data_IF_816201032960
#
_entry.id   IF_816201032960
#
_cell.length_a   1.000
_cell.length_b   1.000
_cell.length_c   1.000
_cell.angle_alpha   90.00
_cell.angle_beta   90.00
_cell.angle_gamma   90.00
#
_symmetry.space_group_name_H-M   'P 1'
#
loop_
_entity.id
_entity.type
_entity.pdbx_description
1 polymer ?
#
# COMPACT_ATOMS: atom_id res chain seq x y z
N UNK A 1 74.06 -24.22 22.98
CA UNK A 1 73.47 -23.26 23.49
C UNK A 1 72.24 -22.43 22.47
N UNK A 2 71.62 -22.84 22.23
CA UNK A 2 69.71 -23.01 23.45
C UNK A 2 69.63 -21.12 22.94
N UNK A 3 68.32 -21.42 21.78
CA UNK A 3 67.53 -20.41 21.96
C UNK A 3 66.34 -20.72 20.75
N UNK A 4 65.78 -21.90 20.32
CA UNK A 4 64.62 -22.05 19.40
C UNK A 4 63.49 -21.17 20.56
N UNK A 5 63.38 -20.32 20.25
CA UNK A 5 62.20 -19.18 20.80
C UNK A 5 60.95 -19.46 19.88
N UNK A 6 60.15 -20.84 20.15
CA UNK A 6 58.95 -21.35 19.32
C UNK A 6 57.90 -20.48 19.96
N UNK A 7 57.67 -19.64 19.48
CA UNK A 7 56.44 -18.85 19.55
C UNK A 7 55.55 -19.43 19.39
N UNK A 8 54.65 -20.32 20.67
CA UNK A 8 53.43 -21.21 20.84
C UNK A 8 52.56 -19.83 20.66
N UNK A 9 52.11 -19.42 19.76
CA UNK A 9 50.78 -18.83 19.97
C UNK A 9 50.00 -19.81 19.91
N UNK A 10 49.45 -19.59 21.01
CA UNK A 10 48.17 -20.58 21.81
C UNK A 10 46.68 -20.14 20.76
N UNK A 11 46.79 -21.11 19.89
CA UNK A 11 45.62 -20.33 19.06
C UNK A 11 44.01 -20.74 20.08
N UNK A 12 44.18 -20.17 20.81
CA UNK A 12 43.19 -19.65 22.15
C UNK A 12 41.94 -19.22 20.55
N UNK A 13 40.85 -20.06 21.00
CA UNK A 13 39.29 -20.51 20.45
C UNK A 13 38.75 -18.88 20.01
N UNK A 14 39.15 -18.22 19.23
CA UNK A 14 38.52 -17.05 18.86
C UNK A 14 36.65 -17.47 18.70
N UNK A 15 36.15 -16.36 20.17
CA UNK A 15 35.22 -16.46 20.80
C UNK A 15 34.20 -16.18 18.93
N UNK A 16 33.63 -17.57 18.61
CA UNK A 16 32.62 -17.33 17.71
C UNK A 16 31.46 -16.37 17.89
N UNK A 17 31.69 -15.27 17.39
CA UNK A 17 30.78 -13.79 17.45
C UNK A 17 29.09 -14.54 16.90
N UNK A 18 28.91 -15.11 18.77
CA UNK A 18 27.07 -14.98 18.19
C UNK A 18 26.55 -14.20 17.55
N UNK A 19 26.54 -14.61 16.18
CA UNK A 19 25.24 -13.40 15.34
C UNK A 19 24.16 -13.52 15.52
N UNK A 20 23.62 -13.41 16.87
CA UNK A 20 22.37 -13.04 17.17
C UNK A 20 21.96 -13.29 16.20
N UNK A 21 20.77 -14.07 16.46
CA UNK A 21 19.56 -14.40 15.22
C UNK A 21 19.32 -12.77 14.84
N UNK A 22 18.91 -12.29 13.90
CA UNK A 22 18.26 -11.24 13.00
C UNK A 22 17.07 -11.46 13.70
N UNK A 23 16.61 -10.36 14.50
CA UNK A 23 14.69 -10.29 15.05
C UNK A 23 13.99 -10.40 14.11
N UNK A 24 14.08 -11.61 13.79
CA UNK A 24 12.80 -12.16 12.80
C UNK A 24 11.65 -11.36 13.53
N UNK A 25 11.38 -10.32 12.90
CA UNK A 25 10.17 -9.63 13.86
C UNK A 25 8.83 -10.99 12.63
N UNK A 26 7.67 -11.01 14.06
CA UNK A 26 7.09 -12.39 13.63
C UNK A 26 6.05 -11.51 12.26
N UNK A 27 6.11 -12.38 10.97
CA UNK A 27 5.49 -12.11 10.23
C UNK A 27 3.85 -12.11 10.24
N UNK A 28 2.94 -12.73 11.02
CA UNK A 28 2.22 -12.63 11.69
C UNK A 28 1.75 -11.58 12.34
N UNK A 29 2.28 -11.25 13.32
CA UNK A 29 2.41 -10.25 14.23
C UNK A 29 2.45 -8.72 13.55
N UNK A 30 3.33 -8.80 12.23
CA UNK A 30 3.40 -7.90 11.15
C UNK A 30 2.19 -7.69 10.39
N UNK A 31 1.64 -8.68 10.16
CA UNK A 31 0.64 -8.40 9.10
C UNK A 31 -0.73 -7.99 10.08
N UNK A 32 -0.70 -8.25 10.90
CA UNK A 32 -1.84 -8.26 12.33
C UNK A 32 -1.77 -6.53 12.60
N UNK A 33 -0.38 -5.71 12.64
CA UNK A 33 -0.33 -4.42 12.89
C UNK A 33 -0.82 -3.87 11.77
N UNK A 34 -0.23 -4.25 10.45
CA UNK A 34 -0.36 -3.54 9.09
C UNK A 34 -2.17 -3.37 8.90
N UNK A 35 -2.66 -4.44 9.15
CA UNK A 35 -4.13 -4.58 8.71
C UNK A 35 -4.80 -3.71 9.83
N UNK A 36 -4.57 -3.59 11.11
CA UNK A 36 -4.93 -2.83 12.08
C UNK A 36 -4.94 -1.44 11.95
N UNK A 37 -3.54 -1.32 11.39
CA UNK A 37 -3.33 0.63 10.86
C UNK A 37 -4.27 1.13 9.78
N UNK A 38 -4.21 0.06 8.84
CA UNK A 38 -4.95 0.20 7.68
C UNK A 38 -6.73 0.28 7.37
N UNK A 39 -7.21 -0.82 8.49
CA UNK A 39 -8.63 -0.52 8.94
C UNK A 39 -8.80 0.92 9.72
N UNK A 40 -7.96 1.03 10.79
CA UNK A 40 -8.23 2.40 11.49
C UNK A 40 -8.08 3.28 10.47
N UNK A 41 -7.23 3.68 9.76
CA UNK A 41 -6.88 4.85 8.98
C UNK A 41 -7.84 4.81 7.96
N UNK A 42 -8.46 3.38 7.55
CA UNK A 42 -9.55 3.76 6.22
C UNK A 42 -11.06 3.92 7.23
N UNK A 43 -11.28 3.32 8.00
CA UNK A 43 -12.44 4.11 8.88
C UNK A 43 -12.42 5.34 9.22
N UNK A 44 -11.12 6.05 9.63
CA UNK A 44 -11.11 7.14 10.10
C UNK A 44 -11.26 8.45 8.73
N UNK A 45 -10.28 8.27 8.03
CA UNK A 45 -10.55 8.74 6.61
C UNK A 45 -12.18 8.59 6.03
N UNK A 46 -13.00 7.54 6.11
CA UNK A 46 -14.24 7.46 6.00
C UNK A 46 -15.60 8.35 6.85
N UNK A 47 -15.41 8.29 8.08
CA UNK A 47 -15.60 9.08 9.02
C UNK A 47 -15.62 10.65 8.80
N UNK A 48 -14.30 10.64 8.61
CA UNK A 48 -14.08 12.46 8.05
C UNK A 48 -14.46 12.98 7.26
N UNK A 49 -14.42 12.04 5.67
CA UNK A 49 -14.13 13.38 4.10
C UNK A 49 -15.24 12.17 3.92
N UNK A 50 -15.99 11.27 4.19
CA UNK A 50 -17.49 11.13 3.52
C UNK A 50 -18.22 11.94 2.75
N UNK A 51 -18.13 13.54 3.45
CA UNK A 51 -19.59 14.32 3.33
C UNK A 51 -18.91 15.71 2.82
N UNK A 52 -17.32 15.70 2.80
CA UNK A 52 -16.80 16.72 2.55
C UNK A 52 -16.34 16.64 1.35
N UNK A 53 -16.10 18.08 0.70
CA UNK A 53 -15.94 18.32 -0.89
C UNK A 53 -14.95 17.38 -1.50
N UNK A 54 -15.29 17.25 -2.45
CA UNK A 54 -13.94 16.47 -3.54
C UNK A 54 -13.03 17.18 -3.95
N UNK A 55 -11.93 16.98 -3.43
CA UNK A 55 -10.56 17.29 -3.97
C UNK A 55 -10.39 17.26 -5.36
N UNK A 56 -9.46 18.74 -6.05
CA UNK A 56 -9.94 18.59 -7.52
C UNK A 56 -9.85 17.50 -7.93
N UNK A 57 -8.67 16.46 -7.92
CA UNK A 57 -8.30 14.87 -8.43
C UNK A 57 -9.39 14.14 -8.48
N UNK A 58 -10.29 14.22 -6.94
CA UNK A 58 -11.28 13.32 -6.88
C UNK A 58 -13.04 13.95 -8.16
N UNK A 59 -12.72 15.43 -8.48
CA UNK A 59 -13.65 15.86 -9.30
C UNK A 59 -13.43 15.48 -10.43
N UNK A 60 -11.99 15.88 -10.90
CA UNK A 60 -11.34 14.92 -11.99
C UNK A 60 -11.90 13.79 -12.26
N UNK A 61 -11.56 13.07 -11.31
CA UNK A 61 -12.09 11.89 -11.41
C UNK A 61 -13.62 11.18 -11.42
N UNK A 62 -14.28 12.16 -10.33
CA UNK A 62 -15.54 11.95 -10.92
C UNK A 62 -16.23 12.68 -12.02
N UNK A 63 -15.94 13.74 -13.00
CA UNK A 63 -16.20 13.83 -13.87
C UNK A 63 -16.14 13.19 -14.78
N UNK A 64 -15.12 12.17 -15.28
CA UNK A 64 -14.86 11.18 -16.00
C UNK A 64 -16.07 9.76 -15.59
N UNK A 65 -16.30 9.56 -14.18
CA UNK A 65 -17.14 8.60 -13.97
C UNK A 65 -18.79 8.72 -14.24
N UNK A 66 -18.83 9.88 -14.41
CA UNK A 66 -20.04 10.41 -14.70
C UNK A 66 -20.85 10.16 -16.67
N UNK A 67 -19.79 10.59 -17.11
CA UNK A 67 -20.06 10.29 -18.35
C UNK A 67 -20.45 9.18 -18.88
N UNK A 68 -20.89 9.11 -20.32
CA UNK A 68 -21.44 8.04 -20.90
C UNK A 68 -20.03 7.06 -21.03
N UNK A 69 -20.29 5.67 -21.82
CA UNK A 69 -19.30 4.87 -22.02
C UNK A 69 -18.10 5.65 -23.25
N UNK A 70 -18.67 6.25 -24.16
CA UNK A 70 -17.93 6.89 -25.17
C UNK A 70 -17.40 8.44 -24.99
N UNK A 71 -18.00 9.11 -24.40
CA UNK A 71 -17.22 10.35 -23.62
C UNK A 71 -16.61 10.05 -22.24
N UNK A 72 -16.42 9.00 -21.42
CA UNK A 72 -15.20 8.86 -20.61
C UNK A 72 -14.19 8.06 -21.49
N UNK A 73 -14.36 7.27 -22.34
CA UNK A 73 -13.02 7.26 -23.80
C UNK A 73 -12.79 7.98 -24.19
N UNK A 74 -13.29 8.61 -24.95
CA UNK A 74 -12.61 10.65 -25.22
C UNK A 74 -12.27 11.09 -24.04
N UNK A 75 -12.33 11.33 -23.09
CA UNK A 75 -11.69 11.71 -22.46
C UNK A 75 -10.49 11.19 -21.75
N UNK A 76 -10.42 9.66 -21.53
CA UNK A 76 -9.02 9.42 -21.23
C UNK A 76 -8.47 8.60 -22.11
N UNK A 77 -8.58 9.29 -23.73
CA UNK A 77 -7.88 9.35 -24.66
C UNK A 77 -6.86 10.03 -25.15
N UNK A 78 -7.34 11.38 -24.18
CA UNK A 78 -6.80 12.73 -24.44
C UNK A 78 -5.83 12.95 -22.68
N UNK A 79 -6.27 12.34 -21.85
CA UNK A 79 -5.54 12.32 -20.58
C UNK A 79 -4.31 11.36 -20.48
N UNK A 80 -2.99 12.20 -19.86
CA UNK A 80 -1.94 11.55 -19.55
C UNK A 80 -1.69 10.37 -18.49
N UNK A 81 -2.77 10.56 -17.60
CA UNK A 81 -3.03 9.23 -17.18
C UNK A 81 -3.58 7.95 -17.46
N UNK A 82 -3.06 6.94 -16.58
CA UNK A 82 -3.31 5.42 -17.04
C UNK A 82 -4.99 5.52 -16.92
N UNK A 83 -5.35 4.80 -17.80
CA UNK A 83 -6.93 5.09 -17.65
C UNK A 83 -7.32 3.92 -16.77
N UNK A 84 -6.66 2.74 -16.38
CA UNK A 84 -7.77 1.88 -15.48
C UNK A 84 -8.34 2.48 -14.29
N UNK A 85 -7.67 2.84 -13.50
CA UNK A 85 -8.26 3.44 -12.08
C UNK A 85 -9.80 4.27 -12.35
N UNK A 86 -9.54 4.87 -13.70
CA UNK A 86 -10.75 6.07 -13.96
C UNK A 86 -12.19 4.91 -14.37
N UNK A 87 -11.66 4.15 -14.92
CA UNK A 87 -12.37 2.89 -15.71
C UNK A 87 -12.88 2.41 -14.33
N UNK A 88 -12.35 2.16 -13.40
CA UNK A 88 -12.50 0.83 -11.93
C UNK A 88 -13.83 2.18 -11.56
N UNK A 89 -13.38 3.32 -11.21
CA UNK A 89 -14.54 4.11 -10.85
C UNK A 89 -16.10 3.99 -11.61
N UNK A 90 -15.58 4.47 -12.96
CA UNK A 90 -16.50 5.01 -13.63
C UNK A 90 -17.14 3.64 -13.72
N UNK A 91 -16.93 2.51 -13.71
CA UNK A 91 -18.00 1.69 -13.47
C UNK A 91 -18.57 0.95 -12.16
N UNK A 92 -17.77 1.26 -10.96
CA UNK A 92 -18.33 1.54 -9.74
C UNK A 92 -19.27 2.67 -10.03
N UNK A 93 -19.24 3.73 -10.58
CA UNK A 93 -20.15 4.44 -10.10
C UNK A 93 -21.28 4.24 -11.13
N UNK A 94 -21.65 3.77 -12.41
CA UNK A 94 -22.46 3.02 -13.14
C UNK A 94 -23.26 1.96 -12.06
N UNK A 95 -23.08 1.24 -10.95
CA UNK A 95 -23.65 0.42 -10.28
C UNK A 95 -24.36 1.14 -8.88
N UNK A 96 -23.19 2.31 -8.12
CA UNK A 96 -23.72 2.63 -6.83
C UNK A 96 -24.07 4.30 -6.96
N UNK A 97 -23.94 4.82 -8.10
CA UNK A 97 -24.08 6.33 -8.53
C UNK A 97 -22.99 7.16 -8.07
N UNK A 98 -23.00 8.36 -8.39
CA UNK A 98 -22.12 9.49 -8.10
C UNK A 98 -22.02 10.41 -6.91
N UNK A 99 -22.48 9.80 -5.92
CA UNK A 99 -22.37 10.44 -4.70
C UNK A 99 -20.59 10.41 -4.22
N UNK A 100 -20.19 11.55 -3.40
CA UNK A 100 -18.75 11.72 -2.77
C UNK A 100 -17.79 10.41 -2.37
N UNK A 101 -18.99 9.73 -1.33
CA UNK A 101 -18.72 8.79 -0.66
C UNK A 101 -17.92 7.52 -1.99
N UNK A 102 -19.24 7.25 -2.80
CA UNK A 102 -19.20 6.01 -4.05
C UNK A 102 -18.07 6.32 -5.08
N UNK A 103 -17.53 7.99 -5.67
CA UNK A 103 -16.46 8.04 -5.77
C UNK A 103 -15.05 7.77 -4.99
N UNK A 104 -15.21 7.96 -4.13
CA UNK A 104 -14.10 7.74 -2.78
C UNK A 104 -13.47 5.96 -2.46
N UNK A 105 -15.07 5.20 -2.57
CA UNK A 105 -15.02 3.85 -2.62
C UNK A 105 -13.59 3.01 -2.42
N UNK A 106 -13.70 3.18 -4.44
CA UNK A 106 -12.84 2.34 -4.99
C UNK A 106 -11.15 2.57 -4.51
N UNK A 107 -10.73 3.98 -4.06
CA UNK A 107 -9.85 4.41 -4.00
C UNK A 107 -9.68 3.37 -2.57
N UNK A 108 -10.67 3.31 -1.17
CA UNK A 108 -10.39 3.14 0.22
C UNK A 108 -10.50 1.31 -0.08
N UNK A 109 -11.43 0.49 -1.13
CA UNK A 109 -10.72 -0.60 -1.23
C UNK A 109 -9.27 -1.21 -1.65
N UNK A 110 -8.81 -0.47 -2.21
CA UNK A 110 -7.69 -0.66 -3.18
C UNK A 110 -6.30 -0.38 -1.74
N UNK A 111 -6.85 0.65 -1.15
CA UNK A 111 -6.07 0.82 0.18
C UNK A 111 -6.61 -0.32 1.18
N UNK A 112 -7.50 -0.91 1.54
CA UNK A 112 -7.49 -2.22 2.36
C UNK A 112 -6.92 -3.43 1.52
N UNK A 113 -7.41 -3.64 0.10
CA UNK A 113 -6.52 -4.80 -0.57
C UNK A 113 -5.21 -4.84 -1.16
N UNK A 114 -4.23 -3.44 -1.32
CA UNK A 114 -3.42 -3.83 -1.59
C UNK A 114 -2.18 -4.38 -0.29
N UNK A 115 -2.43 -4.15 1.22
CA UNK A 115 -1.21 -5.21 1.83
C UNK A 115 -1.25 -6.51 2.07
N UNK A 116 -2.88 -7.14 1.61
CA UNK A 116 -3.05 -8.32 1.21
C UNK A 116 -2.82 -8.59 0.32
N UNK A 117 -2.88 -7.96 -0.77
CA UNK A 117 -2.00 -8.50 -2.21
C UNK A 117 -0.64 -8.78 -1.92
N UNK A 118 0.22 -7.95 -1.21
CA UNK A 118 1.42 -7.47 -1.25
C UNK A 118 1.85 -8.86 -0.03
N UNK A 119 0.71 -9.45 0.45
CA UNK A 119 1.33 -10.32 1.62
C UNK A 119 1.13 -11.88 0.61
N UNK A 120 0.71 -11.86 -0.17
CA UNK A 120 0.34 -13.11 -0.99
C UNK A 120 1.90 -13.66 -2.00
#
# INVERSE_FOLDING_TARGET
MAYENSLHIDSGTVPQRSTTSHDRIDKTITLFCVLTAVLAGTALRWLVNADEALWYDEVWTGTIAIQDWRGALEILGIDFNAPLFYLSVWGWVQIFGSSDAAIRAPGLIATVAAPCVAWL
#
